data_IF_350404916746
#
_entry.id   IF_350404916746
#
_cell.length_a   1.000
_cell.length_b   1.000
_cell.length_c   1.000
_cell.angle_alpha   90.00
_cell.angle_beta   90.00
_cell.angle_gamma   90.00
#
_symmetry.space_group_name_H-M   'P 1'
#
loop_
_entity.id
_entity.type
_entity.pdbx_description
1 polymer ?
#
# COMPACT_ATOMS: atom_id res chain seq x y z
N UNK A 1 -10.04 -16.58 38.28
CA UNK A 1 -10.01 -15.90 37.47
C UNK A 1 -11.65 -15.15 37.59
N UNK A 2 -12.72 -15.53 38.00
CA UNK A 2 -13.90 -14.62 37.80
C UNK A 2 -14.08 -13.65 39.58
N UNK A 3 -13.07 -14.02 40.09
CA UNK A 3 -13.00 -12.78 41.19
C UNK A 3 -12.03 -11.75 40.61
N UNK A 4 -11.40 -11.62 40.08
CA UNK A 4 -10.25 -10.68 39.63
C UNK A 4 -11.70 -9.28 38.84
N UNK A 5 -12.31 -9.95 37.99
CA UNK A 5 -13.00 -9.46 36.88
C UNK A 5 -13.86 -8.29 38.15
N UNK A 6 -14.47 -9.06 38.66
CA UNK A 6 -15.17 -8.28 39.87
C UNK A 6 -14.94 -7.34 40.87
N UNK A 7 -13.69 -7.17 40.78
CA UNK A 7 -12.62 -6.45 41.40
C UNK A 7 -12.69 -4.90 40.33
N UNK A 8 -12.29 -5.60 39.15
CA UNK A 8 -11.97 -4.35 38.17
C UNK A 8 -13.20 -3.66 38.53
N UNK A 9 -14.56 -4.14 38.01
CA UNK A 9 -15.61 -3.33 38.23
C UNK A 9 -16.17 -2.73 38.96
N UNK A 10 -16.04 -2.87 40.40
CA UNK A 10 -16.19 -2.15 41.88
C UNK A 10 -15.60 -0.95 41.58
N UNK A 11 -14.18 -1.10 41.00
CA UNK A 11 -13.49 0.21 41.33
C UNK A 11 -13.29 1.09 40.37
N UNK A 12 -13.82 0.92 39.37
CA UNK A 12 -14.59 1.67 38.12
C UNK A 12 -15.79 2.43 38.43
N UNK A 13 -16.53 1.42 39.07
CA UNK A 13 -18.11 2.08 39.36
C UNK A 13 -17.91 3.11 40.89
N UNK A 14 -16.35 2.75 41.65
CA UNK A 14 -16.03 3.53 42.58
C UNK A 14 -15.89 5.36 42.69
N UNK A 15 -15.08 5.14 41.13
CA UNK A 15 -14.49 6.58 40.84
C UNK A 15 -15.75 7.49 39.85
N UNK A 16 -16.77 6.90 40.65
CA UNK A 16 -18.11 8.33 39.50
C UNK A 16 -19.24 7.84 40.93
N UNK A 17 -18.85 7.44 41.88
CA UNK A 17 -19.71 7.31 43.03
C UNK A 17 -19.84 8.49 44.00
N UNK A 18 -20.68 9.86 44.01
CA UNK A 18 -20.89 10.50 45.16
C UNK A 18 -22.39 10.49 45.09
N UNK A 19 -23.19 9.64 44.45
CA UNK A 19 -24.72 9.35 44.54
C UNK A 19 -24.58 7.68 44.39
N UNK A 20 -25.52 7.07 45.09
CA UNK A 20 -26.44 5.99 45.46
C UNK A 20 -27.22 5.69 44.12
N UNK A 21 -26.69 5.63 42.98
CA UNK A 21 -27.12 5.14 41.77
C UNK A 21 -26.75 3.53 41.68
N UNK A 22 -27.79 2.39 41.79
CA UNK A 22 -27.70 1.44 41.68
C UNK A 22 -27.32 1.48 39.88
N UNK A 23 -26.24 0.09 39.88
CA UNK A 23 -25.48 0.06 38.86
C UNK A 23 -26.75 -0.82 38.19
N UNK A 24 -27.62 -0.40 37.48
CA UNK A 24 -28.62 -0.93 36.46
C UNK A 24 -27.41 -1.03 35.19
N UNK A 25 -27.46 -2.63 35.09
CA UNK A 25 -27.01 -3.18 33.58
C UNK A 25 -27.76 -2.51 32.60
N UNK A 26 -27.45 -1.86 31.49
CA UNK A 26 -27.98 -1.53 30.93
C UNK A 26 -27.91 -2.07 29.11
N UNK A 27 -28.51 -2.65 28.81
CA UNK A 27 -28.80 -3.49 27.07
C UNK A 27 -28.95 -2.23 26.47
N UNK A 28 -28.28 -1.86 25.88
CA UNK A 28 -28.06 -0.50 24.33
C UNK A 28 -29.22 -1.22 23.63
N UNK A 29 -28.88 -2.46 22.81
CA UNK A 29 -29.48 -2.70 21.51
C UNK A 29 -28.84 -4.15 21.28
N UNK A 30 -29.93 -4.71 20.54
CA UNK A 30 -29.37 -6.14 20.06
C UNK A 30 -28.50 -5.73 18.97
N UNK A 31 -27.11 -6.83 18.81
CA UNK A 31 -26.13 -6.34 17.73
C UNK A 31 -25.78 -7.87 17.45
N UNK A 32 -25.49 -7.79 16.43
CA UNK A 32 -25.57 -8.92 15.27
C UNK A 32 -23.62 -9.17 14.56
N UNK A 33 -23.10 -10.45 14.75
CA UNK A 33 -22.28 -11.06 13.69
C UNK A 33 -22.64 -11.33 12.04
N UNK A 34 -21.44 -11.35 11.84
CA UNK A 34 -22.21 -12.11 10.74
C UNK A 34 -22.40 -13.78 10.48
N UNK A 35 -21.91 -14.13 11.28
CA UNK A 35 -22.53 -15.81 11.73
C UNK A 35 -24.30 -15.61 12.11
N UNK A 36 -24.50 -14.26 12.65
CA UNK A 36 -26.21 -14.37 13.15
C UNK A 36 -27.16 -14.11 11.99
N UNK A 37 -26.57 -14.12 10.56
CA UNK A 37 -27.56 -13.71 9.73
C UNK A 37 -27.07 -14.23 8.62
N UNK A 38 -27.96 -14.21 7.51
CA UNK A 38 -28.18 -14.33 6.12
C UNK A 38 -28.37 -13.79 4.84
N UNK A 39 -27.76 -13.53 3.75
CA UNK A 39 -28.55 -12.77 2.73
C UNK A 39 -29.78 -13.56 2.23
N UNK A 40 -30.93 -12.83 1.84
CA UNK A 40 -32.00 -13.36 1.35
C UNK A 40 -31.91 -13.50 0.30
N UNK A 41 -32.13 -14.06 -0.70
CA UNK A 41 -31.88 -14.31 -2.00
C UNK A 41 -32.96 -13.29 -2.90
N UNK A 42 -32.21 -12.80 -3.96
CA UNK A 42 -32.42 -11.86 -4.64
C UNK A 42 -32.87 -12.03 -5.97
N UNK A 43 -33.88 -11.38 -6.98
CA UNK A 43 -33.49 -11.80 -8.65
C UNK A 43 -32.59 -11.14 -8.64
N UNK A 44 -31.75 -11.90 -9.67
CA UNK A 44 -30.50 -11.39 -10.67
C UNK A 44 -31.29 -11.37 -12.18
N UNK A 45 -30.03 -10.25 -12.88
CA UNK A 45 -29.63 -10.63 -14.33
C UNK A 45 -28.45 -10.82 -14.70
N UNK A 46 -27.71 -10.92 -13.86
CA UNK A 46 -25.85 -10.74 -13.36
C UNK A 46 -25.69 -12.27 -13.82
N UNK A 47 -24.64 -12.41 -14.30
CA UNK A 47 -23.72 -13.66 -14.08
C UNK A 47 -22.58 -13.69 -13.13
N UNK A 48 -22.12 -14.23 -12.62
CA UNK A 48 -20.72 -14.18 -11.40
C UNK A 48 -19.94 -14.27 -12.36
N UNK A 49 -19.45 -14.49 -13.56
CA UNK A 49 -17.93 -14.14 -14.55
C UNK A 49 -18.43 -12.52 -14.89
N UNK A 50 -19.84 -12.01 -14.51
CA UNK A 50 -20.09 -10.51 -15.07
C UNK A 50 -19.88 -9.50 -13.40
N UNK A 51 -19.36 -9.79 -12.87
CA UNK A 51 -19.72 -9.41 -11.55
C UNK A 51 -18.31 -8.46 -11.95
N UNK A 52 -18.57 -7.15 -11.28
CA UNK A 52 -17.40 -6.01 -11.22
C UNK A 52 -16.88 -6.41 -9.75
N UNK A 53 -16.11 -6.67 -9.01
CA UNK A 53 -15.54 -6.37 -7.58
C UNK A 53 -14.83 -5.14 -6.84
N UNK A 54 -14.91 -3.87 -7.82
CA UNK A 54 -14.29 -2.52 -7.77
C UNK A 54 -14.79 -2.11 -7.01
N UNK A 55 -14.37 -1.32 -5.68
CA UNK A 55 -14.70 -0.53 -4.42
C UNK A 55 -14.06 0.56 -4.54
N UNK A 56 -14.04 1.47 -3.88
CA UNK A 56 -13.76 2.71 -3.42
C UNK A 56 -13.25 2.42 -1.82
N UNK A 57 -11.54 2.69 -1.41
CA UNK A 57 -10.70 2.10 -0.65
C UNK A 57 -10.96 3.66 0.16
N UNK A 58 -10.32 5.03 -0.53
CA UNK A 58 -10.98 5.90 -0.04
C UNK A 58 -11.26 7.37 -1.09
N UNK A 59 -11.27 8.74 -0.67
CA UNK A 59 -11.86 9.27 -1.66
C UNK A 59 -11.47 9.20 -2.82
N UNK A 60 -10.00 9.13 -3.27
CA UNK A 60 -9.58 9.23 -4.15
C UNK A 60 -8.74 7.67 -4.98
N UNK A 61 -8.83 6.39 -4.04
CA UNK A 61 -8.45 5.63 -4.46
C UNK A 61 -9.69 4.78 -4.17
N UNK A 62 -9.34 3.66 -5.75
CA UNK A 62 -9.66 2.78 -5.25
C UNK A 62 -9.27 1.37 -5.71
N UNK A 63 -10.16 0.28 -5.17
CA UNK A 63 -9.68 -0.82 -5.19
C UNK A 63 -10.50 -2.27 -6.55
N UNK A 64 -9.92 -2.91 -7.25
CA UNK A 64 -10.00 -3.71 -8.01
C UNK A 64 -10.33 -4.86 -7.48
N UNK A 65 -9.92 -5.41 -6.11
CA UNK A 65 -10.17 -6.39 -5.28
C UNK A 65 -10.91 -5.50 -4.18
N UNK A 66 -11.67 -5.74 -3.57
CA UNK A 66 -12.05 -5.37 -2.17
C UNK A 66 -11.45 -5.77 -0.84
N UNK A 67 -10.00 -6.18 -1.10
CA UNK A 67 -9.38 -6.90 0.34
C UNK A 67 -7.91 -5.76 0.59
N UNK A 68 -7.93 -5.58 1.75
CA UNK A 68 -6.76 -4.58 2.30
C UNK A 68 -6.32 -5.76 3.08
N UNK A 69 -4.99 -5.92 3.37
CA UNK A 69 -3.81 -6.71 3.99
C UNK A 69 -3.74 -5.96 5.46
N UNK A 70 -3.94 -7.21 6.91
CA UNK A 70 -3.67 -6.03 8.02
C UNK A 70 -2.43 -5.67 8.47
N UNK A 71 -2.37 -4.49 9.15
CA UNK A 71 -1.06 -4.19 9.34
C UNK A 71 -0.37 -4.73 10.53
N UNK A 72 -0.38 -5.75 10.46
CA UNK A 72 0.19 -6.79 11.49
C UNK A 72 1.87 -7.47 11.21
N UNK A 73 2.26 -7.05 12.06
CA UNK A 73 3.85 -8.16 12.37
C UNK A 73 3.78 -9.77 12.21
N UNK A 74 4.86 -9.68 10.89
CA UNK A 74 4.90 -10.52 10.33
C UNK A 74 3.67 -11.19 9.42
N UNK A 75 2.67 -10.60 9.23
CA UNK A 75 1.83 -10.29 8.14
C UNK A 75 2.10 -9.87 6.79
N UNK A 76 1.77 -8.21 7.33
CA UNK A 76 2.37 -7.49 5.96
C UNK A 76 3.45 -6.91 5.83
N UNK A 77 4.25 -7.15 5.16
CA UNK A 77 5.70 -6.41 4.72
C UNK A 77 5.86 -6.52 2.84
N UNK A 78 6.46 -5.67 2.44
CA UNK A 78 6.75 -5.28 1.17
C UNK A 78 6.02 -6.61 0.40
N UNK A 79 6.63 -7.80 0.59
CA UNK A 79 5.91 -9.08 -0.44
C UNK A 79 4.76 -9.19 0.07
N UNK A 80 3.84 -9.13 0.82
CA UNK A 80 2.71 -9.34 0.73
C UNK A 80 1.86 -8.42 -0.14
N UNK A 81 2.34 -7.23 0.61
CA UNK A 81 1.97 -5.66 0.05
C UNK A 81 1.87 -5.82 -1.76
N UNK A 82 3.04 -6.04 -2.11
CA UNK A 82 3.32 -6.65 -3.67
C UNK A 82 2.20 -7.36 -4.24
N UNK A 83 1.98 -8.55 -3.44
CA UNK A 83 1.12 -9.77 -4.14
C UNK A 83 -0.62 -8.93 -4.08
N UNK A 84 -0.69 -8.54 -2.51
CA UNK A 84 -2.10 -8.01 -2.77
C UNK A 84 -2.29 -7.02 -3.65
N UNK A 85 -1.49 -5.84 -4.00
CA UNK A 85 -1.58 -4.76 -4.81
C UNK A 85 -1.93 -5.37 -6.37
N UNK A 86 -1.23 -6.53 -6.87
CA UNK A 86 -0.82 -7.30 -8.21
C UNK A 86 -2.37 -7.80 -8.30
N UNK A 87 -2.87 -8.60 -7.41
CA UNK A 87 -4.15 -9.15 -7.24
C UNK A 87 -5.46 -8.00 -6.98
N UNK A 88 -5.24 -6.92 -7.13
CA UNK A 88 -6.04 -5.34 -7.28
C UNK A 88 -6.73 -5.07 -6.00
N UNK A 89 -6.10 -5.58 -4.44
CA UNK A 89 -6.12 -5.14 -3.36
C UNK A 89 -5.34 -4.59 -2.76
N UNK A 90 -4.97 -4.01 -1.55
CA UNK A 90 -3.46 -3.07 -1.31
C UNK A 90 -3.02 -3.44 0.16
N UNK A 91 -2.06 -3.69 0.37
CA UNK A 91 -1.11 -3.87 1.32
C UNK A 91 -0.49 -2.68 2.47
N UNK A 92 -1.05 -2.85 3.83
CA UNK A 92 -0.88 -2.15 5.06
C UNK A 92 0.36 -2.43 5.59
N UNK A 93 1.17 -1.58 5.30
CA UNK A 93 2.82 -2.18 6.20
C UNK A 93 2.61 -2.13 7.12
N UNK A 94 3.34 -2.88 8.03
CA UNK A 94 2.95 -2.57 9.79
C UNK A 94 4.09 -1.58 10.25
N UNK A 95 3.89 -0.84 11.09
CA UNK A 95 4.50 0.08 12.40
C UNK A 95 5.75 -0.70 13.07
N UNK A 96 5.35 -1.69 12.80
CA UNK A 96 6.64 -2.75 14.30
C UNK A 96 7.83 -2.80 13.45
N UNK A 97 8.46 -1.72 13.49
CA UNK A 97 9.80 -1.51 13.12
C UNK A 97 10.13 -0.06 12.60
N UNK A 98 11.70 0.34 12.99
CA UNK A 98 12.12 1.54 12.31
C UNK A 98 11.62 2.21 11.16
N UNK A 99 11.48 3.54 11.44
CA UNK A 99 11.41 4.38 10.11
C UNK A 99 11.77 3.87 8.59
N UNK A 100 13.30 3.76 8.72
CA UNK A 100 14.10 3.85 7.55
C UNK A 100 13.41 2.51 7.32
N UNK A 101 13.46 1.13 7.60
CA UNK A 101 12.86 0.09 6.86
C UNK A 101 11.49 0.13 6.62
N UNK A 102 10.57 0.83 7.19
CA UNK A 102 9.30 1.13 7.19
C UNK A 102 9.47 1.84 5.70
N UNK A 103 10.06 2.73 5.44
CA UNK A 103 10.24 3.99 4.51
C UNK A 103 10.52 2.75 3.09
N UNK A 104 11.52 2.34 3.41
CA UNK A 104 12.47 1.22 2.17
C UNK A 104 11.14 0.15 1.76
N UNK A 105 10.33 -0.92 2.78
CA UNK A 105 9.80 -1.59 2.41
C UNK A 105 8.27 -0.68 1.46
N UNK A 106 8.10 0.73 1.80
CA UNK A 106 7.00 1.26 0.96
C UNK A 106 7.41 1.54 -0.95
N UNK A 107 8.75 1.94 -0.64
CA UNK A 107 9.65 2.35 -1.99
C UNK A 107 10.15 1.00 -2.60
N UNK A 108 10.25 -0.20 -1.91
CA UNK A 108 10.37 -1.67 -2.63
C UNK A 108 8.89 -2.01 -3.31
N UNK A 109 7.81 -1.61 -3.02
CA UNK A 109 6.94 -2.05 -3.24
C UNK A 109 6.17 -0.91 -4.89
N UNK A 110 6.47 0.35 -4.24
CA UNK A 110 6.51 1.36 -5.80
C UNK A 110 7.61 1.70 -6.90
N UNK A 111 8.83 0.57 -6.74
CA UNK A 111 9.94 0.23 -7.27
C UNK A 111 9.19 -0.98 -7.70
N UNK A 112 8.04 -1.89 -7.60
CA UNK A 112 8.27 -3.59 -7.93
C UNK A 112 7.79 -3.22 -9.40
N UNK A 113 6.97 -2.95 -9.98
CA UNK A 113 5.87 -2.61 -11.34
C UNK A 113 5.81 -1.34 -12.31
N UNK A 114 6.93 -0.81 -11.89
CA UNK A 114 6.81 0.63 -12.85
C UNK A 114 6.84 1.28 -14.13
N UNK A 115 6.12 -0.11 -14.91
CA UNK A 115 5.85 -0.51 -16.35
C UNK A 115 6.87 0.32 -16.91
N UNK A 116 7.46 1.69 -16.68
CA UNK A 116 8.85 2.24 -16.88
C UNK A 116 9.59 2.62 -15.81
N UNK A 117 10.87 1.87 -15.62
CA UNK A 117 11.68 1.63 -14.71
C UNK A 117 11.83 3.26 -14.67
N UNK A 118 11.38 4.61 -13.89
CA UNK A 118 12.21 5.79 -13.86
C UNK A 118 13.40 6.22 -13.24
N UNK A 119 14.27 6.73 -13.56
CA UNK A 119 15.67 6.88 -13.00
C UNK A 119 16.23 5.07 -13.01
N UNK A 120 16.32 4.74 -14.10
CA UNK A 120 17.52 3.12 -14.25
C UNK A 120 18.80 3.47 -13.62
N UNK A 121 19.50 2.57 -13.07
CA UNK A 121 20.81 2.57 -12.37
C UNK A 121 21.73 3.02 -14.18
N UNK A 122 22.28 3.55 -14.06
CA UNK A 122 23.38 4.44 -15.27
C UNK A 122 24.45 4.02 -15.16
N UNK A 123 25.83 4.40 -16.19
CA UNK A 123 26.79 3.77 -15.81
C UNK A 123 27.75 4.84 -16.77
N UNK A 124 28.72 5.73 -16.50
CA UNK A 124 29.83 6.52 -17.95
C UNK A 124 30.27 5.14 -18.37
N UNK A 125 30.58 5.96 -19.63
CA UNK A 125 31.25 5.38 -20.53
C UNK A 125 32.82 4.93 -20.13
N UNK A 126 33.03 6.04 -19.66
CA UNK A 126 34.71 5.59 -19.41
C UNK A 126 34.87 4.62 -18.01
N UNK A 127 33.71 3.92 -17.12
CA UNK A 127 34.15 2.98 -16.79
C UNK A 127 34.89 1.77 -16.89
N UNK A 128 35.49 1.17 -16.58
CA UNK A 128 36.09 -0.04 -16.59
C UNK A 128 34.55 -1.19 -16.82
N UNK A 129 35.38 -1.91 -17.01
CA UNK A 129 34.50 -3.63 -17.39
C UNK A 129 34.85 -4.11 -15.78
N UNK A 130 35.81 -4.26 -15.69
CA UNK A 130 35.72 -5.01 -14.25
C UNK A 130 35.19 -4.19 -13.23
N UNK A 131 35.19 -3.08 -12.99
CA UNK A 131 34.62 -2.15 -12.18
C UNK A 131 32.69 -2.60 -11.85
N UNK A 132 32.06 -2.67 -13.28
CA UNK A 132 30.91 -2.55 -14.05
C UNK A 132 30.58 -4.13 -13.65
N UNK A 133 31.62 -5.07 -13.47
CA UNK A 133 31.21 -6.41 -12.70
C UNK A 133 31.07 -6.08 -11.19
N UNK A 134 32.34 -5.77 -10.63
CA UNK A 134 31.99 -6.08 -9.30
C UNK A 134 31.08 -4.52 -8.72
N UNK A 135 30.64 -3.47 -9.45
CA UNK A 135 29.67 -3.01 -9.22
C UNK A 135 28.38 -3.96 -8.62
N UNK A 136 27.89 -4.48 -10.23
CA UNK A 136 26.98 -6.21 -10.16
C UNK A 136 26.82 -6.72 -9.47
N UNK A 137 28.28 -7.09 -8.76
CA UNK A 137 28.51 -8.49 -7.67
C UNK A 137 28.03 -8.04 -6.28
N UNK A 138 28.27 -6.64 -5.78
CA UNK A 138 27.72 -5.85 -4.85
C UNK A 138 26.19 -5.77 -4.95
N UNK A 139 25.33 -5.62 -5.89
CA UNK A 139 24.04 -5.63 -6.07
C UNK A 139 23.01 -6.94 -5.97
N UNK A 140 22.29 -7.08 -5.03
CA UNK A 140 21.62 -8.22 -4.89
C UNK A 140 20.60 -8.21 -5.93
N UNK A 141 20.56 -7.61 -6.84
CA UNK A 141 19.39 -7.37 -8.30
C UNK A 141 20.30 -7.31 -9.41
N UNK A 142 19.54 -8.71 -10.16
CA UNK A 142 20.00 -8.93 -11.55
C UNK A 142 19.55 -7.79 -12.63
N UNK A 143 20.99 -6.98 -12.76
CA UNK A 143 20.54 -5.64 -13.57
C UNK A 143 20.42 -6.56 -14.96
N UNK A 144 19.57 -6.43 -15.75
CA UNK A 144 19.66 -7.37 -17.29
C UNK A 144 20.29 -6.17 -18.36
N UNK A 145 20.17 -5.06 -17.82
CA UNK A 145 20.70 -3.80 -19.21
C UNK A 145 21.34 -2.33 -18.05
N UNK A 146 22.32 -2.03 -18.61
CA UNK A 146 22.56 -0.78 -17.92
C UNK A 146 22.64 0.21 -19.05
N UNK A 147 21.86 1.64 -18.83
CA UNK A 147 22.06 2.51 -19.89
C UNK A 147 23.19 3.00 -19.78
N UNK A 148 23.90 3.45 -20.48
CA UNK A 148 25.63 4.47 -20.25
C UNK A 148 24.87 5.87 -20.58
N UNK A 149 25.45 6.63 -19.86
CA UNK A 149 25.04 8.32 -19.70
C UNK A 149 26.16 9.04 -20.02
N UNK A 150 26.24 10.44 -20.74
CA UNK A 150 27.30 11.34 -20.37
C UNK A 150 27.31 12.41 -20.33
N UNK A 151 27.46 13.31 -19.21
CA UNK A 151 26.54 14.31 -19.47
C UNK A 151 25.04 14.53 -19.39
N UNK A 152 24.53 13.57 -18.46
CA UNK A 152 22.79 13.70 -18.61
C UNK A 152 22.46 13.09 -19.85
N UNK A 153 23.02 12.74 -21.43
CA UNK A 153 22.33 12.40 -22.24
C UNK A 153 23.16 10.36 -22.63
N UNK A 154 22.36 9.69 -23.22
CA UNK A 154 21.97 8.32 -23.42
C UNK A 154 22.70 8.29 -24.45
N UNK A 155 24.35 8.09 -24.28
CA UNK A 155 25.33 7.46 -25.06
C UNK A 155 25.60 5.92 -25.50
N UNK A 156 24.56 5.03 -25.02
CA UNK A 156 24.91 3.59 -24.98
C UNK A 156 23.86 2.81 -23.75
N UNK A 157 24.31 1.45 -24.31
CA UNK A 157 23.52 -0.10 -23.21
C UNK A 157 24.76 -0.93 -23.17
N UNK A 158 24.56 -1.56 -21.82
CA UNK A 158 25.70 -2.31 -21.38
C UNK A 158 24.41 -3.33 -21.24
N UNK A 159 24.52 -4.17 -21.87
CA UNK A 159 23.62 -5.75 -21.79
C UNK A 159 24.43 -7.12 -20.76
N UNK A 160 23.24 -8.14 -20.79
CA UNK A 160 24.14 -9.45 -20.35
C UNK A 160 25.25 -9.87 -21.48
N UNK A 161 24.03 -9.59 -22.64
CA UNK A 161 25.31 -10.33 -23.81
C UNK A 161 26.32 -9.79 -24.09
N UNK A 162 26.31 -8.40 -23.87
CA UNK A 162 28.08 -7.78 -23.89
C UNK A 162 28.69 -8.30 -23.14
N UNK A 163 28.29 -8.71 -21.74
CA UNK A 163 29.28 -8.84 -20.67
C UNK A 163 29.65 -10.24 -20.44
N UNK A 164 28.91 -11.43 -21.23
CA UNK A 164 28.85 -13.33 -21.42
C UNK A 164 30.25 -13.37 -21.22
N UNK A 165 30.80 -12.66 -22.06
CA UNK A 165 32.32 -13.57 -22.65
C UNK A 165 33.27 -12.68 -22.81
N UNK A 166 33.42 -11.47 -22.57
CA UNK A 166 34.33 -10.83 -22.37
C UNK A 166 35.22 -10.69 -20.93
N UNK A 167 36.47 -10.60 -21.57
CA UNK A 167 37.80 -11.15 -20.86
C UNK A 167 38.52 -9.90 -20.63
N UNK A 168 38.28 -8.87 -21.27
CA UNK A 168 39.34 -7.44 -21.53
C UNK A 168 38.50 -7.36 -19.98
N UNK A 169 39.13 -7.12 -18.87
CA UNK A 169 38.69 -5.96 -17.82
C UNK A 169 38.69 -4.95 -17.58
N UNK A 170 40.01 -4.17 -18.03
CA UNK A 170 40.66 -2.86 -17.84
C UNK A 170 40.70 -2.37 -19.17
N UNK A 171 39.07 -2.25 -20.08
CA UNK A 171 38.65 -1.70 -21.27
C UNK A 171 37.24 -1.26 -20.59
N UNK A 172 37.24 0.13 -21.23
CA UNK A 172 36.04 1.20 -21.13
C UNK A 172 34.96 0.39 -21.44
N UNK A 173 33.79 1.07 -20.72
CA UNK A 173 31.85 0.33 -21.19
C UNK A 173 32.63 0.89 -22.53
N UNK A 174 32.72 1.98 -23.29
CA UNK A 174 32.01 2.67 -24.63
C UNK A 174 32.61 1.30 -25.12
N UNK A 175 33.87 0.42 -25.29
CA UNK A 175 34.27 -0.24 -26.12
C UNK A 175 33.19 -1.33 -26.21
N UNK A 176 32.50 -1.88 -25.63
CA UNK A 176 31.73 -3.04 -25.59
C UNK A 176 29.98 -2.56 -25.73
N UNK A 177 29.42 -1.60 -25.56
CA UNK A 177 28.08 -1.04 -25.43
C UNK A 177 27.62 -0.55 -26.54
N UNK A 178 26.50 -1.35 -26.69
CA UNK A 178 25.74 -0.97 -28.14
C UNK A 178 25.57 0.50 -28.00
N UNK A 179 25.98 1.16 -29.00
CA UNK A 179 25.93 2.58 -29.16
C UNK A 179 24.50 3.16 -29.36
N UNK A 180 24.27 4.84 -29.23
CA UNK A 180 22.84 4.71 -28.63
C UNK A 180 22.26 5.02 -30.44
N UNK A 181 22.98 5.19 -31.61
CA UNK A 181 22.86 4.82 -33.03
C UNK A 181 21.64 3.78 -33.03
N UNK A 182 22.14 2.39 -32.54
CA UNK A 182 21.70 1.62 -32.37
C UNK A 182 20.52 1.36 -32.03
N UNK A 183 20.48 1.65 -30.60
CA UNK A 183 19.49 2.00 -29.60
C UNK A 183 18.03 2.19 -30.03
N UNK A 184 16.59 1.52 -30.12
CA UNK A 184 15.65 1.56 -29.82
C UNK A 184 15.19 2.60 -28.69
N UNK A 185 14.78 3.92 -28.94
CA UNK A 185 14.37 4.74 -28.08
C UNK A 185 12.47 5.12 -28.31
N UNK A 186 12.09 5.46 -27.42
CA UNK A 186 10.75 6.05 -27.42
C UNK A 186 10.72 7.70 -26.48
N UNK A 187 10.10 8.66 -27.03
CA UNK A 187 9.72 9.56 -26.11
C UNK A 187 9.01 9.13 -24.65
N UNK A 188 9.04 10.43 -24.03
CA UNK A 188 8.20 9.88 -22.83
C UNK A 188 6.80 10.26 -23.07
N UNK A 189 6.01 9.46 -21.91
CA UNK A 189 4.69 9.41 -22.25
C UNK A 189 4.44 8.08 -23.36
N UNK A 190 5.48 7.63 -24.24
CA UNK A 190 4.87 6.40 -24.94
C UNK A 190 3.73 5.03 -24.00
N UNK A 191 2.95 4.89 -24.62
CA UNK A 191 1.89 3.96 -23.99
C UNK A 191 2.90 2.40 -24.18
N UNK A 192 2.02 1.37 -23.16
CA UNK A 192 3.47 0.24 -22.83
C UNK A 192 2.79 -0.76 -24.27
N UNK A 193 1.55 -0.67 -24.86
CA UNK A 193 1.25 -1.06 -26.12
C UNK A 193 2.11 -0.71 -27.15
N UNK A 194 2.14 0.57 -27.73
CA UNK A 194 3.54 0.98 -28.59
C UNK A 194 4.88 0.62 -28.36
N UNK A 195 4.94 0.81 -26.99
CA UNK A 195 6.66 0.07 -26.51
C UNK A 195 7.10 -1.28 -26.72
N UNK A 196 5.27 -2.02 -26.82
CA UNK A 196 5.67 -3.70 -27.46
C UNK A 196 5.65 -3.92 -28.61
N UNK A 197 4.97 -3.05 -29.66
CA UNK A 197 5.31 -3.21 -30.84
C UNK A 197 6.49 -3.20 -31.31
N UNK A 198 7.15 -1.79 -30.84
CA UNK A 198 8.63 -1.39 -31.49
C UNK A 198 9.67 -2.33 -30.89
N UNK A 199 9.31 -3.10 -29.67
CA UNK A 199 10.09 -4.37 -29.09
C UNK A 199 10.24 -5.04 -30.18
N UNK A 200 8.81 -5.84 -30.40
CA UNK A 200 8.48 -7.20 -31.27
C UNK A 200 8.76 -6.50 -32.73
N UNK A 201 8.79 -5.72 -33.48
CA UNK A 201 9.12 -4.79 -34.81
C UNK A 201 11.06 -4.89 -34.81
N UNK A 202 11.80 -4.50 -33.80
CA UNK A 202 12.91 -4.24 -33.64
C UNK A 202 13.13 -5.49 -33.05
N UNK A 203 13.03 -6.52 -32.50
CA UNK A 203 13.40 -7.78 -32.05
C UNK A 203 14.28 -7.59 -30.45
N UNK A 204 14.13 -6.43 -29.92
CA UNK A 204 14.63 -6.17 -28.87
C UNK A 204 14.02 -6.82 -27.79
N UNK A 205 14.45 -6.94 -26.47
CA UNK A 205 13.48 -7.04 -25.30
C UNK A 205 13.23 -5.68 -24.26
N UNK A 206 13.47 -4.48 -24.44
CA UNK A 206 13.76 -3.45 -23.95
C UNK A 206 14.11 -2.28 -25.08
N UNK A 207 13.38 -1.00 -24.44
CA UNK A 207 13.38 0.36 -25.49
C UNK A 207 13.66 1.12 -23.88
N UNK A 208 14.66 2.13 -24.51
CA UNK A 208 15.05 3.23 -23.22
C UNK A 208 14.10 4.46 -23.80
N UNK A 209 13.60 5.06 -22.17
CA UNK A 209 12.85 6.01 -23.33
C UNK A 209 13.39 7.77 -22.74
N UNK A 210 13.20 8.98 -23.30
CA UNK A 210 14.16 9.86 -23.75
C UNK A 210 13.34 11.07 -23.90
N UNK A 211 13.69 12.25 -23.63
CA UNK A 211 13.26 13.64 -23.69
C UNK A 211 13.69 13.87 -24.82
N UNK A 212 13.40 15.44 -25.69
CA UNK A 212 13.91 15.84 -26.72
C UNK A 212 14.91 16.33 -26.34
N UNK A 213 15.53 16.14 -25.74
CA UNK A 213 17.33 16.67 -25.13
C UNK A 213 18.25 15.22 -25.61
N UNK A 214 17.60 14.65 -25.40
CA UNK A 214 17.98 13.02 -25.79
C UNK A 214 18.63 11.98 -24.10
N UNK A 215 18.25 13.19 -23.01
CA UNK A 215 18.38 12.60 -21.71
C UNK A 215 17.39 11.50 -21.21
N UNK A 216 18.18 10.21 -20.83
CA UNK A 216 17.72 9.41 -20.27
C UNK A 216 16.53 9.58 -19.22
N UNK A 217 15.23 8.91 -19.47
CA UNK A 217 14.56 9.22 -18.67
C UNK A 217 13.42 8.22 -17.76
N UNK A 218 13.72 6.94 -19.00
CA UNK A 218 13.54 5.70 -18.01
C UNK A 218 13.55 4.31 -18.99
N UNK A 219 13.36 3.05 -18.61
CA UNK A 219 13.29 1.79 -19.30
C UNK A 219 12.60 1.07 -19.29
N UNK A 220 11.76 0.40 -20.29
CA UNK A 220 10.97 -0.48 -20.67
C UNK A 220 11.36 -1.71 -20.78
N UNK A 221 11.10 -2.92 -20.21
CA UNK A 221 11.36 -4.30 -20.42
C UNK A 221 10.34 -5.28 -20.74
N UNK A 222 10.47 -6.36 -21.37
CA UNK A 222 9.36 -7.23 -21.77
C UNK A 222 8.95 -7.58 -20.35
N UNK A 223 9.87 -7.97 -19.70
CA UNK A 223 9.38 -8.44 -18.12
C UNK A 223 8.31 -7.63 -17.88
N UNK A 224 8.48 -6.51 -17.83
CA UNK A 224 7.50 -5.15 -17.65
C UNK A 224 6.35 -5.09 -18.26
N UNK A 225 6.26 -5.07 -19.38
CA UNK A 225 4.87 -5.75 -20.43
C UNK A 225 4.13 -7.14 -19.95
N UNK A 226 5.08 -7.91 -19.66
CA UNK A 226 4.10 -9.44 -19.43
C UNK A 226 3.99 -9.23 -18.14
N UNK A 227 3.79 -8.41 -17.36
CA UNK A 227 3.64 -8.50 -15.84
C UNK A 227 1.50 -7.57 -16.11
N UNK A 228 1.92 -6.69 -16.74
CA UNK A 228 0.68 -6.14 -17.41
C UNK A 228 -0.19 -7.13 -17.78
N UNK A 229 0.18 -8.06 -18.18
CA UNK A 229 -0.44 -9.29 -18.66
C UNK A 229 -0.83 -10.21 -17.83
N UNK A 230 -0.18 -10.30 -17.04
CA UNK A 230 -0.15 -11.33 -15.91
C UNK A 230 -1.05 -11.14 -14.68
N UNK A 231 -0.74 -9.81 -14.62
CA UNK A 231 -1.85 -9.16 -13.12
C UNK A 231 -2.88 -7.92 -14.01
N UNK A 232 -3.73 -7.90 -14.34
CA UNK A 232 -4.65 -7.17 -15.57
C UNK A 232 -5.50 -6.38 -14.37
N UNK A 233 -5.80 -7.10 -12.89
CA UNK A 233 -6.35 -6.41 -12.17
C UNK A 233 -5.46 -5.46 -10.96
N UNK A 234 -4.27 -5.56 -11.18
CA UNK A 234 -3.47 -5.13 -10.53
C UNK A 234 -3.42 -3.46 -10.13
N UNK A 235 -3.92 -2.87 -8.45
CA UNK A 235 -3.80 -1.92 -8.17
C UNK A 235 -2.89 -0.56 -8.36
N UNK A 236 -2.66 -0.45 -9.18
CA UNK A 236 -1.26 0.52 -9.61
C UNK A 236 -1.99 2.18 -9.51
N UNK A 237 -1.35 3.04 -9.24
CA UNK A 237 -1.42 5.18 -9.18
C UNK A 237 -1.44 4.76 -10.72
N UNK A 238 -1.46 6.58 -10.93
CA UNK A 238 -1.20 7.29 -12.31
C UNK A 238 -0.34 7.34 -12.94
N UNK A 239 1.07 6.92 -12.15
CA UNK A 239 2.29 6.49 -12.46
C UNK A 239 2.33 4.86 -13.05
N UNK A 240 1.85 4.39 -12.79
CA UNK A 240 1.58 2.62 -13.03
C UNK A 240 2.26 2.21 -12.02
N UNK A 241 2.90 2.52 -10.83
CA UNK A 241 3.59 1.84 -9.84
C UNK A 241 2.30 1.35 -9.01
N UNK A 242 2.59 0.03 -8.25
CA UNK A 242 1.60 -0.76 -7.03
C UNK A 242 1.51 0.50 -6.30
N UNK A 243 0.21 0.09 -5.35
CA UNK A 243 -0.56 1.10 -4.55
C UNK A 243 -0.26 0.34 -3.37
N UNK A 244 0.49 1.55 -2.34
CA UNK A 244 0.73 0.80 -0.96
C UNK A 244 0.45 1.75 0.40
N UNK A 245 -0.39 1.12 1.13
CA UNK A 245 -0.36 1.74 2.57
C UNK A 245 0.62 1.21 3.49
N UNK A 246 0.81 2.58 4.57
CA UNK A 246 1.34 2.04 6.02
C UNK A 246 0.13 2.39 6.80
N UNK A 247 0.74 1.65 8.13
CA UNK A 247 0.19 1.99 9.45
C UNK A 247 1.35 3.05 10.42
N UNK A 248 0.54 3.97 11.30
CA UNK A 248 1.75 4.73 12.39
C UNK A 248 1.02 4.86 13.13
N UNK A 249 1.40 5.28 14.20
CA UNK A 249 0.82 5.07 15.19
C UNK A 249 0.47 6.61 15.85
N UNK A 250 0.32 7.23 17.34
CA UNK A 250 0.10 8.54 17.53
C UNK A 250 1.58 9.02 18.62
N UNK A 251 2.81 8.53 18.36
CA UNK A 251 3.46 8.70 19.52
C UNK A 251 4.39 10.07 18.77
N UNK A 252 5.54 10.42 19.39
CA UNK A 252 6.35 11.71 19.33
C UNK A 252 7.10 11.54 17.92
N UNK A 253 7.45 10.19 17.74
CA UNK A 253 8.54 9.78 16.49
C UNK A 253 7.55 9.92 15.38
N UNK A 254 5.93 10.07 14.90
CA UNK A 254 5.21 9.57 14.12
C UNK A 254 4.99 10.73 12.86
N UNK A 255 5.44 11.99 13.18
CA UNK A 255 5.85 12.81 12.42
C UNK A 255 7.31 12.60 11.38
N UNK A 256 8.01 12.26 12.05
CA UNK A 256 9.30 11.55 10.92
C UNK A 256 8.85 10.73 10.32
N UNK A 257 8.07 9.85 10.82
CA UNK A 257 7.79 8.79 10.22
C UNK A 257 6.64 8.61 9.25
N UNK A 258 5.79 9.95 9.12
CA UNK A 258 4.66 9.92 8.29
C UNK A 258 5.24 10.84 6.83
N UNK A 259 6.37 11.73 7.36
CA UNK A 259 7.24 12.63 6.29
C UNK A 259 7.94 11.55 5.63
N UNK A 260 9.06 10.28 6.59
CA UNK A 260 9.50 10.04 5.47
C UNK A 260 8.82 8.58 4.87
N UNK A 261 7.41 8.17 5.02
CA UNK A 261 6.74 7.33 4.16
C UNK A 261 6.15 8.21 3.44
N UNK A 262 5.53 9.60 2.91
CA UNK A 262 5.44 10.14 2.14
C UNK A 262 6.71 10.15 1.20
N UNK A 263 7.65 10.56 1.43
CA UNK A 263 9.20 11.07 0.28
C UNK A 263 9.15 9.28 -0.24
N UNK A 264 8.57 8.03 0.62
CA UNK A 264 8.70 7.33 -0.39
C UNK A 264 7.74 6.60 -1.07
N UNK A 265 7.08 7.44 -1.23
CA UNK A 265 5.53 7.55 -2.23
C UNK A 265 4.17 6.56 -1.50
N UNK A 266 4.41 6.70 -0.41
CA UNK A 266 3.14 6.12 0.30
C UNK A 266 1.91 6.26 -0.43
N UNK A 267 0.64 5.48 -0.61
CA UNK A 267 -0.97 6.19 -1.14
C UNK A 267 -1.26 6.59 -0.07
N UNK A 268 -1.50 6.00 1.04
CA UNK A 268 -2.53 5.83 2.12
C UNK A 268 -1.74 5.57 3.59
N UNK A 269 -1.83 6.23 4.43
CA UNK A 269 -1.63 6.46 5.78
C UNK A 269 -2.59 6.15 6.73
N UNK A 270 -2.22 4.86 7.52
CA UNK A 270 -3.40 4.12 8.05
C UNK A 270 -3.01 4.66 9.84
N UNK A 271 -3.83 5.32 10.10
CA UNK A 271 -3.70 5.60 11.86
C UNK A 271 -4.15 4.75 12.40
N UNK A 272 -3.43 3.31 13.11
CA UNK A 272 -3.51 2.14 13.56
C UNK A 272 -3.54 2.20 14.77
N UNK A 273 -4.80 2.10 15.85
CA UNK A 273 -4.54 1.96 17.21
C UNK A 273 -5.77 0.83 18.04
N UNK A 274 -5.41 0.62 18.84
CA UNK A 274 -6.55 -0.55 19.63
C UNK A 274 -8.04 0.33 19.51
N UNK A 275 -7.55 1.95 20.12
CA UNK A 275 -8.83 2.24 20.17
C UNK A 275 -9.02 3.68 19.52
N UNK A 276 -9.43 3.93 18.28
CA UNK A 276 -9.18 4.75 17.53
C UNK A 276 -10.02 6.07 17.70
N UNK A 277 -11.21 6.19 18.60
CA UNK A 277 -11.96 6.86 19.31
C UNK A 277 -10.94 7.42 20.50
N UNK A 278 -10.23 8.01 20.13
CA UNK A 278 -9.41 8.70 21.29
C UNK A 278 -8.70 10.42 20.52
N UNK A 279 -8.50 11.29 21.43
CA UNK A 279 -8.40 12.52 20.99
C UNK A 279 -6.96 12.18 20.07
N UNK A 280 -5.83 11.56 20.74
CA UNK A 280 -4.43 11.37 20.03
C UNK A 280 -4.57 10.95 18.34
N UNK A 281 -5.68 10.19 18.60
CA UNK A 281 -5.82 9.70 16.92
C UNK A 281 -6.91 10.68 15.89
N UNK A 282 -7.49 11.26 16.56
CA UNK A 282 -8.22 12.58 16.05
C UNK A 282 -7.31 13.45 15.88
N UNK A 283 -6.50 14.53 16.70
CA UNK A 283 -5.60 15.09 16.37
C UNK A 283 -4.32 13.95 15.19
N UNK A 284 -4.22 13.04 15.24
CA UNK A 284 -3.31 12.48 14.37
C UNK A 284 -3.57 12.44 13.06
N UNK A 285 -5.13 12.18 12.50
CA UNK A 285 -5.69 12.42 11.24
C UNK A 285 -5.46 13.63 10.36
N UNK A 286 -5.95 14.38 11.50
CA UNK A 286 -5.81 16.30 11.42
C UNK A 286 -4.48 16.54 11.07
N UNK A 287 -3.77 16.01 12.25
CA UNK A 287 -2.13 16.83 11.84
C UNK A 287 -1.75 16.13 10.37
N UNK A 288 -1.90 14.95 9.45
CA UNK A 288 -1.52 14.33 8.83
C UNK A 288 -1.78 14.97 7.53
N UNK A 289 -3.62 15.36 7.51
CA UNK A 289 -3.96 16.70 6.65
C UNK A 289 -4.23 17.54 6.31
N UNK A 290 -3.02 18.08 7.04
CA UNK A 290 -2.70 19.35 7.62
C UNK A 290 -1.25 19.72 6.87
N UNK A 291 -0.30 18.54 7.40
CA UNK A 291 0.84 18.44 6.70
C UNK A 291 1.10 17.89 5.21
N UNK A 292 0.56 17.37 5.28
CA UNK A 292 0.25 15.95 4.18
C UNK A 292 -1.50 15.86 2.98
N UNK A 293 -1.50 16.83 2.31
CA UNK A 293 -3.03 16.95 1.99
C UNK A 293 -3.30 15.94 0.85
N UNK A 294 -2.42 16.09 0.23
CA UNK A 294 -2.57 14.89 -0.86
C UNK A 294 -2.57 13.45 -0.59
N UNK A 295 -2.11 12.75 0.49
CA UNK A 295 -1.87 11.50 1.14
C UNK A 295 -3.54 11.13 1.84
N UNK A 296 -3.81 9.86 1.47
CA UNK A 296 -5.04 9.62 1.98
C UNK A 296 -4.99 8.99 3.46
N UNK A 297 -6.26 8.89 4.04
CA UNK A 297 -5.62 8.83 5.66
C UNK A 297 -6.87 8.17 6.17
N UNK A 298 -6.56 7.18 6.69
CA UNK A 298 -7.61 5.97 7.32
C UNK A 298 -6.97 5.82 8.67
N UNK A 299 -8.45 6.33 9.39
CA UNK A 299 -8.47 6.17 11.13
C UNK A 299 -8.93 4.96 11.62
N UNK A 300 -8.72 3.94 12.78
CA UNK A 300 -9.48 3.13 13.01
C UNK A 300 -8.52 2.34 14.72
N UNK A 301 -8.88 1.51 15.03
CA UNK A 301 -10.02 0.45 14.97
C UNK A 301 -11.04 1.18 15.54
N UNK A 302 -12.69 1.18 15.11
CA UNK A 302 -13.53 1.90 15.70
C UNK A 302 -14.64 0.89 15.56
N UNK A 303 -15.64 1.35 16.91
CA UNK A 303 -16.67 0.72 16.26
C UNK A 303 -17.91 1.24 16.28
N UNK A 304 -18.42 2.06 16.82
CA UNK A 304 -19.77 3.31 16.76
C UNK A 304 -19.68 4.48 16.05
N UNK A 305 -21.05 4.88 15.57
CA UNK A 305 -21.21 5.70 14.97
C UNK A 305 -20.66 7.38 15.15
N UNK A 306 -20.76 7.38 16.81
CA UNK A 306 -19.97 8.43 17.68
C UNK A 306 -18.45 8.75 16.84
N UNK A 307 -17.70 7.60 16.97
CA UNK A 307 -16.34 7.64 16.67
C UNK A 307 -16.05 7.75 14.86
N UNK A 308 -17.05 7.44 14.29
CA UNK A 308 -16.96 7.59 12.70
C UNK A 308 -17.03 9.09 12.35
N UNK A 309 -18.22 9.41 13.17
CA UNK A 309 -18.55 11.55 12.65
C UNK A 309 -17.09 12.07 13.40
N UNK A 310 -16.70 11.77 14.30
CA UNK A 310 -15.26 12.60 14.59
C UNK A 310 -14.02 12.44 14.00
N UNK A 311 -13.71 11.10 13.32
CA UNK A 311 -12.88 10.95 12.69
C UNK A 311 -12.88 11.53 11.05
N UNK A 312 -14.48 11.31 10.83
CA UNK A 312 -14.53 12.05 9.22
C UNK A 312 -14.42 13.73 9.50
N UNK A 313 -14.66 14.45 10.76
CA UNK A 313 -14.78 15.47 10.76
C UNK A 313 -13.36 15.80 11.03
N UNK A 314 -12.38 15.36 11.44
CA UNK A 314 -10.83 14.93 11.54
C UNK A 314 -10.65 15.33 9.98
N UNK A 315 -11.00 14.66 9.20
CA UNK A 315 -10.66 14.52 7.69
C UNK A 315 -10.39 13.27 7.21
N UNK A 316 -10.25 12.31 7.92
CA UNK A 316 -10.86 11.12 7.39
C UNK A 316 -10.82 10.56 6.18
N UNK A 317 -10.36 9.72 5.18
CA UNK A 317 -10.85 9.61 3.93
C UNK A 317 -11.58 8.34 3.66
N UNK A 318 -11.26 7.31 4.84
CA UNK A 318 -11.91 6.11 5.47
C UNK A 318 -11.86 5.52 6.78
N UNK A 319 -12.40 4.80 7.32
CA UNK A 319 -12.48 4.01 8.82
C UNK A 319 -12.41 3.12 8.69
N UNK A 320 -11.64 2.28 10.14
CA UNK A 320 -11.75 0.90 10.02
C UNK A 320 -11.96 0.81 11.38
N UNK A 321 -13.02 -0.47 10.86
CA UNK A 321 -14.05 -0.72 11.80
C UNK A 321 -13.80 -1.99 12.48
N UNK A 322 -13.53 -2.34 13.79
CA UNK A 322 -13.12 -3.46 14.42
C UNK A 322 -12.76 -3.64 15.87
N UNK A 323 -13.27 -3.74 16.64
CA UNK A 323 -12.88 -3.68 17.78
C UNK A 323 -13.33 -5.25 18.62
N UNK A 324 -12.26 -6.03 18.77
CA UNK A 324 -12.20 -7.47 19.38
C UNK A 324 -13.04 -8.38 18.06
N UNK A 325 -13.28 -8.37 16.93
CA UNK A 325 -13.99 -9.58 15.78
C UNK A 325 -12.70 -10.53 15.35
N UNK A 326 -11.70 -9.78 15.41
CA UNK A 326 -10.84 -10.59 14.75
C UNK A 326 -10.10 -12.33 15.66
N UNK A 327 -10.08 -13.22 14.91
CA UNK A 327 -9.83 -14.57 15.17
C UNK A 327 -8.80 -14.77 16.80
N UNK A 328 -7.96 -13.81 16.35
CA UNK A 328 -6.72 -13.89 17.68
C UNK A 328 -6.94 -12.94 18.66
N UNK A 329 -7.97 -11.94 18.54
CA UNK A 329 -8.01 -11.03 19.13
C UNK A 329 -8.76 -11.62 20.38
N UNK A 330 -7.88 -10.80 21.61
CA UNK A 330 -8.23 -11.23 22.95
C UNK A 330 -8.97 -10.00 23.62
N UNK A 331 -8.89 -8.60 23.18
CA UNK A 331 -9.70 -7.50 23.52
C UNK A 331 -10.84 -7.99 24.12
N UNK A 332 -12.04 -8.72 23.93
CA UNK A 332 -13.41 -8.89 24.27
C UNK A 332 -13.30 -9.88 25.70
N UNK A 333 -11.87 -10.68 25.47
CA UNK A 333 -11.77 -11.87 26.50
C UNK A 333 -11.29 -11.13 28.09
N UNK A 334 -10.67 -10.29 27.60
CA UNK A 334 -9.51 -9.78 28.64
C UNK A 334 -10.13 -8.13 28.96
N UNK A 335 -10.45 -7.96 28.19
CA UNK A 335 -10.88 -6.35 28.50
C UNK A 335 -12.32 -6.18 28.98
N UNK A 336 -13.34 -6.97 27.93
CA UNK A 336 -14.80 -6.59 27.91
C UNK A 336 -15.48 -6.16 26.91
N UNK A 337 -14.73 -5.55 25.93
CA UNK A 337 -14.51 -4.56 25.31
C UNK A 337 -14.60 -4.71 23.89
N UNK A 338 -15.83 -4.18 23.40
CA UNK A 338 -16.13 -4.30 21.69
C UNK A 338 -17.63 -4.56 21.35
N UNK A 339 -17.96 -5.08 19.67
CA UNK A 339 -19.28 -4.93 19.17
C UNK A 339 -19.12 -5.56 18.37
N UNK A 340 -20.61 -6.21 18.26
CA UNK A 340 -20.92 -7.46 17.10
C UNK A 340 -20.41 -7.03 16.33
N UNK A 341 -19.63 -7.50 14.93
CA UNK A 341 -18.77 -6.85 13.87
C UNK A 341 -20.11 -6.16 12.68
N UNK A 342 -21.40 -6.75 12.48
CA UNK A 342 -22.20 -6.85 11.43
C UNK A 342 -22.76 -5.42 11.97
N UNK A 343 -23.24 -4.93 13.39
CA UNK A 343 -23.37 -4.14 14.02
C UNK A 343 -22.79 -2.43 13.73
N UNK A 344 -21.81 -3.11 14.43
CA UNK A 344 -20.60 -2.12 14.49
C UNK A 344 -20.45 -1.05 12.69
N UNK A 345 -20.25 -2.49 11.96
CA UNK A 345 -20.11 -1.87 10.44
C UNK A 345 -21.47 -1.11 10.13
N UNK A 346 -22.56 -1.55 10.12
CA UNK A 346 -23.52 -1.27 9.72
C UNK A 346 -23.92 0.46 10.49
N UNK A 347 -24.03 0.80 11.80
CA UNK A 347 -24.30 1.45 12.51
C UNK A 347 -22.93 2.72 12.19
N UNK A 348 -21.98 2.15 11.64
CA UNK A 348 -20.58 3.29 11.00
C UNK A 348 -21.05 3.57 9.67
N UNK A 349 -21.50 2.77 8.90
CA UNK A 349 -21.85 3.11 7.38
C UNK A 349 -23.41 4.30 7.37
N UNK A 350 -24.30 3.50 7.92
CA UNK A 350 -25.16 5.08 8.36
C UNK A 350 -24.95 5.77 8.08
N UNK A 351 -24.12 6.22 9.18
CA UNK A 351 -23.36 7.66 9.78
C UNK A 351 -23.02 8.78 8.64
N UNK A 352 -21.94 7.72 7.77
CA UNK A 352 -21.30 8.26 6.85
C UNK A 352 -21.91 8.02 5.74
N UNK A 353 -23.30 7.38 5.36
CA UNK A 353 -23.60 8.09 4.05
C UNK A 353 -23.70 9.59 3.06
N UNK A 354 -23.27 9.38 2.32
CA UNK A 354 -23.10 11.09 1.54
C UNK A 354 -21.78 11.81 1.38
N UNK A 355 -21.31 11.29 2.55
CA UNK A 355 -20.06 11.84 3.52
C UNK A 355 -18.89 11.79 2.33
N UNK A 356 -18.55 10.85 1.77
CA UNK A 356 -17.81 10.30 0.41
C UNK A 356 -16.29 9.59 1.90
N UNK A 357 -16.62 9.47 2.56
CA UNK A 357 -16.03 8.74 3.73
C UNK A 357 -16.22 7.03 3.82
N UNK A 358 -15.34 5.89 3.21
CA UNK A 358 -15.48 4.69 3.01
C UNK A 358 -15.24 3.92 4.13
N UNK A 359 -16.00 2.69 4.28
CA UNK A 359 -16.01 2.05 5.90
C UNK A 359 -15.08 0.63 5.62
N UNK A 360 -13.99 -0.02 6.47
CA UNK A 360 -13.46 -0.75 6.14
C UNK A 360 -13.52 -1.64 7.43
N UNK A 361 -14.54 -3.06 6.97
CA UNK A 361 -14.31 -4.06 8.37
C UNK A 361 -13.40 -5.07 8.17
N UNK A 362 -12.62 -4.88 9.46
CA UNK A 362 -11.76 -5.37 10.19
C UNK A 362 -11.74 -6.66 10.72
N UNK A 363 -11.53 -7.80 10.32
CA UNK A 363 -11.73 -8.60 11.22
C UNK A 363 -13.89 -9.40 11.14
N UNK A 364 -13.76 -10.59 11.88
CA UNK A 364 -15.17 -11.86 11.96
C UNK A 364 -15.83 -11.50 10.51
N UNK A 365 -15.05 -11.32 9.54
CA UNK A 365 -15.83 -12.14 8.42
C UNK A 365 -14.97 -13.00 7.83
N UNK A 366 -15.00 -14.96 7.94
CA UNK A 366 -14.88 -16.00 8.04
C UNK A 366 -14.54 -16.37 6.52
N UNK A 367 -15.83 -16.64 5.67
CA UNK A 367 -16.61 -16.95 4.63
C UNK A 367 -16.53 -16.18 3.35
N UNK A 368 -16.54 -16.30 2.32
CA UNK A 368 -16.73 -15.24 1.22
C UNK A 368 -18.24 -14.87 0.79
#
# INVERSE_FOLDING_TARGET
>A
MLTKCRQFCYNAAALLATDKKVLIMRIVEKAYTFDDVLLVPAHSQVLPKHVSLQTRLTRNISLNLPLISAAMDTVTEARLAISMAQEGGIGIIHKNMNIKRQAEAVAKVKRHESGVVKDPVTIAPEMLVGQLLEMRAQRKRQMSGLPVVQDGKLVGLVTNRDLRFETRLDQPVSAIMTPRAELVTVPEGTSIEDARELMHQHKVERVLVVNAQDELKGLITVRDILKTTEFPHANKDQDGRLRVGAAVGVGPETDERVAALVAAGVDVIVVDTAHGHSQGVIDRVRWVKQNFPEVQVIGGNIATAAAARDLAAAGADAVKVGIGPGSICTTRIIAGVGVPQLTAVHNVSEVLKGTGVSVIADGGIRFS
#
